data_IF_488184352896
#
_entry.id   IF_488184352896
#
_cell.length_a   1.000
_cell.length_b   1.000
_cell.length_c   1.000
_cell.angle_alpha   90.00
_cell.angle_beta   90.00
_cell.angle_gamma   90.00
#
_symmetry.space_group_name_H-M   'P 1'
#
loop_
_entity.id
_entity.type
_entity.pdbx_description
1 polymer ?
#
# COMPACT_ATOMS: atom_id res chain seq x y z
N UNK A 1 1.72 20.83 10.48
CA UNK A 1 1.01 19.77 11.15
C UNK A 1 1.95 18.58 10.53
N UNK A 2 3.20 17.93 10.77
CA UNK A 2 4.09 17.24 10.73
C UNK A 2 3.08 15.49 10.42
N UNK A 3 3.62 15.54 9.18
CA UNK A 3 2.80 13.69 8.96
C UNK A 3 3.94 12.86 9.65
N UNK A 4 3.27 11.79 10.25
CA UNK A 4 4.75 10.68 10.87
C UNK A 4 5.15 10.05 9.82
N UNK A 5 5.99 9.16 10.07
CA UNK A 5 7.42 8.91 9.43
C UNK A 5 6.42 8.01 8.41
N UNK A 6 6.14 7.94 7.71
CA UNK A 6 5.43 7.00 6.54
C UNK A 6 6.09 5.49 6.33
N UNK A 7 6.06 4.48 6.69
CA UNK A 7 6.41 3.41 6.69
C UNK A 7 6.50 3.06 5.22
N UNK A 8 7.79 2.24 4.86
CA UNK A 8 7.64 2.00 2.89
C UNK A 8 7.91 1.10 2.65
N UNK A 9 6.91 0.53 1.55
CA UNK A 9 7.27 -0.88 1.37
C UNK A 9 7.66 -0.70 -0.16
N UNK A 10 8.30 -1.58 -0.53
CA UNK A 10 8.17 -1.76 -2.45
C UNK A 10 8.00 -3.17 -2.84
N UNK A 11 6.99 -3.51 -3.54
CA UNK A 11 6.67 -4.74 -3.78
C UNK A 11 7.51 -4.91 -5.17
N UNK A 12 8.51 -4.19 -5.58
CA UNK A 12 8.93 -4.39 -7.13
C UNK A 12 7.90 -4.79 -8.28
N UNK A 13 8.14 -5.89 -8.58
CA UNK A 13 6.95 -6.51 -9.49
C UNK A 13 6.17 -7.44 -8.94
N UNK A 14 6.33 -7.94 -7.45
CA UNK A 14 5.36 -8.45 -7.08
C UNK A 14 4.43 -7.90 -6.59
N UNK A 15 2.80 -8.82 -7.81
CA UNK A 15 1.37 -8.70 -7.73
C UNK A 15 0.99 -8.66 -6.54
N UNK A 16 -0.11 -8.22 -5.65
CA UNK A 16 -0.80 -9.04 -4.89
C UNK A 16 -1.51 -10.43 -5.03
N UNK A 17 -1.60 -10.22 -5.91
CA UNK A 17 -2.39 -11.88 -6.31
C UNK A 17 -1.23 -12.85 -6.00
N UNK A 18 0.01 -13.12 -6.60
CA UNK A 18 1.43 -13.67 -6.44
C UNK A 18 1.68 -13.29 -4.78
N UNK A 19 1.37 -12.80 -4.13
CA UNK A 19 1.50 -12.33 -2.11
C UNK A 19 2.15 -11.53 -2.03
N UNK A 20 1.96 -10.15 -2.85
CA UNK A 20 1.94 -9.28 -2.31
C UNK A 20 1.45 -8.71 -0.77
N UNK A 21 0.04 -9.07 -0.80
CA UNK A 21 -0.83 -8.85 -0.05
C UNK A 21 -0.09 -9.15 1.32
N UNK A 22 0.82 -9.98 1.29
CA UNK A 22 1.46 -10.84 2.44
C UNK A 22 2.39 -10.15 3.27
N UNK A 23 3.01 -9.24 2.39
CA UNK A 23 4.15 -7.94 2.63
C UNK A 23 2.96 -6.88 3.04
N UNK A 24 2.21 -6.80 2.81
CA UNK A 24 1.62 -5.83 3.37
C UNK A 24 0.68 -6.06 4.79
N UNK A 25 0.07 -7.43 4.71
CA UNK A 25 -0.51 -7.63 5.81
C UNK A 25 0.84 -7.60 7.44
N UNK A 26 2.39 -8.12 6.75
CA UNK A 26 3.11 -7.69 7.91
C UNK A 26 3.51 -6.31 8.30
N UNK A 27 3.18 -5.24 7.52
CA UNK A 27 4.00 -4.19 7.32
C UNK A 27 2.91 -2.88 8.35
N UNK A 28 1.53 -3.68 7.80
CA UNK A 28 0.33 -3.10 8.92
C UNK A 28 0.65 -3.54 10.10
N UNK A 29 0.55 -4.82 10.16
CA UNK A 29 0.76 -5.55 11.54
C UNK A 29 2.06 -5.16 12.66
N UNK A 30 2.53 -4.36 11.98
CA UNK A 30 3.96 -3.44 12.86
C UNK A 30 3.51 -2.13 13.22
N UNK A 31 2.48 -1.14 12.60
CA UNK A 31 1.75 0.00 12.41
C UNK A 31 1.02 0.31 13.37
N UNK A 32 0.59 1.35 14.58
CA UNK A 32 -0.70 1.59 14.17
C UNK A 32 -1.22 1.92 14.07
N UNK A 33 -2.97 1.51 14.30
CA UNK A 33 -4.28 2.46 13.87
C UNK A 33 -3.66 3.93 13.78
N UNK A 34 -4.09 4.25 12.55
CA UNK A 34 -3.78 5.90 12.38
C UNK A 34 -2.49 6.03 10.82
N UNK A 35 -1.45 5.23 11.38
CA UNK A 35 -0.12 5.10 10.62
C UNK A 35 -0.38 5.34 9.20
N UNK A 36 0.36 5.75 8.34
CA UNK A 36 0.32 6.03 6.73
C UNK A 36 1.51 4.87 6.28
N UNK A 37 1.08 4.00 5.48
CA UNK A 37 1.88 3.08 4.63
C UNK A 37 2.63 3.26 3.22
N UNK A 38 3.45 3.95 2.76
CA UNK A 38 3.33 3.94 1.42
C UNK A 38 3.70 2.77 0.28
N UNK A 39 3.19 2.68 -0.12
CA UNK A 39 3.75 1.43 -1.20
C UNK A 39 3.96 1.55 -2.68
N UNK A 40 5.06 1.05 -2.88
CA UNK A 40 5.43 0.68 -4.47
C UNK A 40 5.68 -0.18 -5.21
N UNK A 41 5.51 -0.36 -6.63
CA UNK A 41 5.81 -1.88 -7.42
C UNK A 41 5.58 -1.30 -8.68
N UNK A 42 6.05 -1.99 -9.21
CA UNK A 42 5.83 -1.97 -10.88
C UNK A 42 5.15 -2.81 -11.71
N UNK A 43 4.04 -3.77 -10.99
CA UNK A 43 3.02 -4.53 -11.69
C UNK A 43 1.81 -3.68 -12.01
N UNK A 44 1.70 -3.56 -13.36
CA UNK A 44 0.13 -2.65 -14.11
C UNK A 44 -1.03 -2.98 -12.93
N UNK A 45 -0.69 -4.22 -12.70
CA UNK A 45 -2.48 -4.71 -12.02
C UNK A 45 -2.51 -3.99 -10.46
N UNK A 46 -1.03 -3.68 -9.82
CA UNK A 46 -1.23 -3.23 -8.53
C UNK A 46 -1.89 -2.32 -7.85
N UNK A 47 -2.19 -1.44 -8.53
CA UNK A 47 -3.42 -0.52 -8.12
C UNK A 47 -5.04 -0.58 -8.17
N UNK A 48 -5.28 -2.01 -9.34
CA UNK A 48 -6.60 -2.32 -9.18
C UNK A 48 -6.31 -3.30 -7.75
N UNK A 49 -5.45 -4.44 -7.89
CA UNK A 49 -5.59 -5.10 -6.87
C UNK A 49 -5.83 -4.79 -5.30
N UNK A 50 -4.53 -3.86 -4.95
CA UNK A 50 -4.68 -2.78 -3.80
C UNK A 50 -5.65 -2.13 -3.61
N UNK A 51 -6.64 -1.44 -4.48
CA UNK A 51 -7.80 -1.06 -4.27
C UNK A 51 -9.05 -1.75 -3.76
N UNK A 52 -8.53 -3.09 -4.29
CA UNK A 52 -10.25 -4.23 -3.88
C UNK A 52 -9.59 -4.88 -2.17
N UNK A 53 -7.74 -4.54 -2.49
CA UNK A 53 -7.62 -5.62 -1.12
C UNK A 53 -7.90 -4.18 0.13
N UNK A 54 -7.42 -3.39 0.04
CA UNK A 54 -7.35 -1.85 1.16
C UNK A 54 -8.82 -2.25 1.54
N UNK A 55 -9.68 -2.02 0.53
CA UNK A 55 -11.50 -2.45 0.62
C UNK A 55 -12.21 -3.17 1.57
N UNK A 56 -11.52 -4.65 1.00
CA UNK A 56 -11.95 -6.05 1.80
C UNK A 56 -11.09 -6.18 3.25
N UNK A 57 -10.32 -5.39 3.44
CA UNK A 57 -9.74 -5.25 4.59
C UNK A 57 -10.16 -4.28 5.69
N UNK A 58 -10.96 -3.03 4.88
CA UNK A 58 -11.41 -1.84 5.95
C UNK A 58 -10.44 -0.69 5.60
N UNK A 59 -9.08 -0.39 4.94
CA UNK A 59 -8.16 0.05 4.76
C UNK A 59 -8.51 1.51 3.77
N UNK A 60 -7.99 2.60 4.24
CA UNK A 60 -8.56 3.44 3.41
C UNK A 60 -7.21 3.52 2.08
N UNK A 61 -7.41 3.60 1.24
CA UNK A 61 -6.30 3.74 0.32
C UNK A 61 -6.03 5.07 0.09
N UNK A 62 -5.19 5.78 -0.21
CA UNK A 62 -4.76 7.13 -0.55
C UNK A 62 -3.79 7.24 -1.29
N UNK A 63 -3.99 7.69 -2.99
CA UNK A 63 -3.30 8.02 -3.70
C UNK A 63 -2.17 8.95 -3.92
N UNK A 64 -1.15 9.49 -4.18
CA UNK A 64 -0.38 11.07 -3.61
C UNK A 64 -0.73 11.39 -5.02
N UNK A 65 -1.39 13.14 -4.68
CA UNK A 65 -1.81 13.73 -5.31
C UNK A 65 -1.12 13.89 -6.66
N UNK A 66 -1.01 13.56 -7.81
CA UNK A 66 -0.62 13.40 -9.42
C UNK A 66 1.12 13.05 -9.31
N UNK A 67 1.33 11.90 -9.88
CA UNK A 67 2.54 11.63 -10.50
C UNK A 67 1.84 11.65 -12.29
N UNK A 68 2.00 13.02 -12.42
CA UNK A 68 1.12 12.78 -13.62
C UNK A 68 1.74 14.03 -13.87
N UNK A 69 3.24 13.90 -15.07
CA UNK A 69 3.99 15.13 -15.22
C UNK A 69 4.76 14.49 -17.05
#
# INVERSE_FOLDING_TARGET
MTSPPASYLDLGDLGLDRGGHLLLKRALAAMVAGDVLDVTGGSQELPVHLRAWCRAQGHRLDWPPDATA
#
